data_IF_844200652759
#
_entry.id   IF_844200652759
#
_cell.length_a   1.000
_cell.length_b   1.000
_cell.length_c   1.000
_cell.angle_alpha   90.00
_cell.angle_beta   90.00
_cell.angle_gamma   90.00
#
_symmetry.space_group_name_H-M   'P 1'
#
loop_
_entity.id
_entity.type
_entity.pdbx_description
1 polymer ?
#
# COMPACT_ATOMS: atom_id res chain seq x y z
N UNK A 1 -21.44 -4.96 -44.10
CA UNK A 1 -20.55 -4.38 -43.47
C UNK A 1 -21.23 -4.40 -41.74
N UNK A 2 -22.23 -4.26 -41.31
CA UNK A 2 -22.90 -4.48 -40.18
C UNK A 2 -21.98 -5.64 -39.23
N UNK A 3 -21.73 -6.90 -39.90
CA UNK A 3 -21.68 -7.89 -39.15
C UNK A 3 -19.94 -7.92 -38.70
N UNK A 4 -19.06 -7.16 -39.63
CA UNK A 4 -17.62 -6.79 -39.39
C UNK A 4 -17.51 -6.12 -38.15
N UNK A 5 -18.15 -5.29 -38.14
CA UNK A 5 -18.16 -4.57 -36.39
C UNK A 5 -18.45 -4.99 -35.77
N UNK A 6 -19.58 -5.95 -35.67
CA UNK A 6 -20.34 -6.59 -34.10
C UNK A 6 -18.65 -7.57 -34.04
N UNK A 7 -18.09 -7.98 -34.68
CA UNK A 7 -17.22 -9.50 -34.44
C UNK A 7 -15.77 -8.63 -33.95
N UNK A 8 -15.28 -6.98 -34.61
CA UNK A 8 -14.66 -6.00 -33.95
C UNK A 8 -14.81 -5.74 -32.60
N UNK A 9 -16.02 -5.76 -31.99
CA UNK A 9 -16.52 -4.77 -30.98
C UNK A 9 -16.09 -6.04 -30.24
N UNK A 10 -17.03 -7.45 -30.04
CA UNK A 10 -16.84 -8.83 -29.86
C UNK A 10 -15.30 -8.61 -29.29
N UNK A 11 -14.13 -8.80 -29.98
CA UNK A 11 -12.97 -8.87 -29.99
C UNK A 11 -12.26 -7.78 -29.30
N UNK A 12 -12.82 -6.48 -29.28
CA UNK A 12 -12.11 -5.22 -28.15
C UNK A 12 -12.43 -5.77 -26.83
N UNK A 13 -14.08 -6.17 -26.63
CA UNK A 13 -14.67 -6.92 -25.21
C UNK A 13 -13.74 -7.91 -24.20
N UNK A 14 -13.55 -9.06 -25.06
CA UNK A 14 -13.10 -9.88 -24.74
C UNK A 14 -11.75 -9.62 -24.42
N UNK A 15 -10.68 -8.65 -25.26
CA UNK A 15 -9.64 -8.29 -25.26
C UNK A 15 -9.43 -7.23 -23.91
N UNK A 16 -10.49 -6.23 -23.69
CA UNK A 16 -10.45 -5.55 -22.42
C UNK A 16 -11.10 -6.39 -21.07
N UNK A 17 -11.70 -7.14 -21.16
CA UNK A 17 -11.77 -8.54 -19.79
C UNK A 17 -10.56 -8.82 -19.91
N UNK A 18 -9.79 -9.58 -20.56
CA UNK A 18 -8.64 -10.07 -20.27
C UNK A 18 -7.77 -9.42 -19.43
N UNK A 19 -7.67 -7.88 -20.59
CA UNK A 19 -6.32 -7.08 -19.66
C UNK A 19 -6.94 -6.66 -18.28
N UNK A 20 -8.40 -6.72 -18.07
CA UNK A 20 -8.58 -6.43 -16.53
C UNK A 20 -8.67 -7.31 -15.60
N UNK A 21 -8.85 -8.54 -16.26
CA UNK A 21 -8.58 -9.80 -14.97
C UNK A 21 -7.03 -9.68 -14.98
N UNK A 22 -5.96 -9.84 -16.14
CA UNK A 22 -4.45 -10.43 -15.87
C UNK A 22 -4.41 -8.70 -14.73
N UNK A 23 -4.48 -7.31 -15.21
CA UNK A 23 -4.34 -6.34 -13.61
C UNK A 23 -4.69 -6.75 -12.37
N UNK A 24 -6.01 -7.40 -12.24
CA UNK A 24 -6.49 -7.72 -11.12
C UNK A 24 -6.07 -9.14 -10.35
N UNK A 25 -5.67 -9.79 -11.27
CA UNK A 25 -4.60 -11.67 -11.09
C UNK A 25 -2.91 -11.12 -10.50
N UNK A 26 -2.68 -9.91 -11.23
CA UNK A 26 -1.09 -9.55 -10.92
C UNK A 26 -1.46 -8.44 -9.87
N UNK A 27 -2.03 -8.18 -9.50
CA UNK A 27 -2.00 -6.50 -8.27
C UNK A 27 -1.14 -6.78 -7.30
N UNK A 28 -0.16 -6.28 -6.66
CA UNK A 28 0.07 -6.70 -5.57
C UNK A 28 -0.30 -5.63 -4.31
N UNK A 29 -1.41 -5.09 -4.50
CA UNK A 29 -2.48 -4.24 -3.48
C UNK A 29 -2.23 -5.20 -1.86
N UNK A 30 -1.92 -4.60 -1.22
CA UNK A 30 -1.87 -4.91 0.23
C UNK A 30 -3.30 -5.44 0.56
N UNK A 31 -3.81 -6.49 1.91
CA UNK A 31 -5.03 -7.16 2.20
C UNK A 31 -5.67 -5.92 3.00
N UNK A 32 -5.03 -5.31 3.73
CA UNK A 32 -5.20 -4.01 4.23
C UNK A 32 -5.75 -2.49 3.86
N UNK A 33 -5.30 -2.52 2.36
CA UNK A 33 -5.60 -1.46 1.67
C UNK A 33 -7.62 -2.45 1.16
N UNK A 34 -7.02 -3.18 0.32
CA UNK A 34 -8.21 -3.39 -0.02
C UNK A 34 -9.57 -3.84 1.29
N UNK A 35 -9.24 -4.18 1.90
CA UNK A 35 -10.18 -4.75 3.51
C UNK A 35 -10.61 -2.88 3.58
N UNK A 36 -9.64 -2.24 3.86
CA UNK A 36 -10.40 -0.26 3.64
C UNK A 36 -11.45 -0.05 3.00
N UNK A 37 -11.45 -0.33 1.81
CA UNK A 37 -12.52 -0.38 1.04
C UNK A 37 -13.79 -0.48 1.05
N UNK A 38 -13.84 -1.48 1.84
CA UNK A 38 -14.80 -2.35 2.01
C UNK A 38 -15.51 -1.68 3.18
N UNK A 39 -15.18 -0.92 4.24
CA UNK A 39 -15.33 -0.26 5.26
C UNK A 39 -16.59 0.53 5.04
N UNK A 40 -17.29 0.57 6.16
CA UNK A 40 -18.48 2.10 6.00
C UNK A 40 -17.63 3.02 6.22
N UNK A 41 -18.47 3.80 5.87
CA UNK A 41 -17.67 5.50 5.66
C UNK A 41 -17.84 6.06 7.16
N UNK A 42 -16.41 6.35 7.49
CA UNK A 42 -16.64 7.93 8.59
C UNK A 42 -16.58 6.74 9.52
N UNK A 43 -16.28 5.29 9.93
CA UNK A 43 -16.37 4.13 10.66
C UNK A 43 -14.91 4.05 11.43
N UNK A 44 -13.66 4.52 10.79
CA UNK A 44 -12.71 4.72 11.89
C UNK A 44 -12.61 6.11 12.63
N UNK A 45 -12.47 5.66 14.02
CA UNK A 45 -11.78 7.39 14.60
C UNK A 45 -10.02 7.29 14.92
N UNK A 46 -9.18 6.08 14.84
CA UNK A 46 -8.03 5.87 14.89
C UNK A 46 -7.89 5.51 13.58
N UNK A 47 -6.69 6.01 13.14
CA UNK A 47 -5.97 5.44 12.06
C UNK A 47 -4.33 5.09 12.05
N UNK A 48 -3.92 4.15 12.54
CA UNK A 48 -2.51 4.23 12.27
C UNK A 48 -1.65 4.20 11.04
N UNK A 49 -0.56 4.79 10.70
CA UNK A 49 -0.55 4.74 9.38
C UNK A 49 1.37 4.73 9.53
N UNK A 50 2.30 3.76 8.58
CA UNK A 50 3.12 3.89 8.06
C UNK A 50 3.87 2.46 7.61
N UNK A 51 5.04 2.30 7.62
CA UNK A 51 5.78 1.02 7.31
C UNK A 51 5.33 -0.34 7.98
N UNK A 52 5.92 -1.43 7.60
CA UNK A 52 5.73 -2.22 8.34
C UNK A 52 5.78 -2.22 10.02
N UNK A 53 6.74 -1.69 10.92
CA UNK A 53 6.47 -1.23 12.11
C UNK A 53 5.51 -1.06 12.81
N UNK A 54 4.46 -0.51 11.96
CA UNK A 54 3.46 -0.09 11.90
C UNK A 54 2.12 -1.54 12.52
N UNK A 55 1.82 -1.70 11.01
CA UNK A 55 1.29 -3.15 11.12
C UNK A 55 1.43 -4.70 11.67
N UNK A 56 2.75 -4.67 12.26
CA UNK A 56 3.23 -5.87 12.67
C UNK A 56 3.36 -5.45 13.98
N UNK A 57 3.15 -4.45 14.51
CA UNK A 57 3.01 -3.74 16.21
C UNK A 57 1.67 -3.55 16.92
N UNK A 58 0.91 -2.39 15.97
CA UNK A 58 -0.22 -2.74 16.69
C UNK A 58 -1.37 -3.08 15.99
N UNK A 59 -1.80 -3.89 17.53
CA UNK A 59 -3.12 -4.48 17.24
C UNK A 59 -4.47 -4.13 17.80
N UNK A 60 -5.19 -3.61 16.20
CA UNK A 60 -6.22 -2.79 16.60
C UNK A 60 -7.44 -3.63 17.39
N UNK A 61 -8.23 -4.57 17.57
CA UNK A 61 -8.94 -5.54 18.52
C UNK A 61 -8.62 -5.47 20.29
N UNK A 62 -7.05 -5.52 20.60
CA UNK A 62 -6.47 -5.08 21.60
C UNK A 62 -7.04 -3.30 22.28
N UNK A 63 -6.68 -2.37 20.99
CA UNK A 63 -6.92 -1.46 21.11
C UNK A 63 -8.35 -0.85 21.66
N UNK A 64 -9.01 -1.54 20.28
CA UNK A 64 -10.17 -0.89 20.82
C UNK A 64 -10.92 -1.59 21.70
N UNK A 65 -10.29 -2.78 22.12
CA UNK A 65 -11.11 -3.18 23.77
C UNK A 65 -10.75 -2.25 24.80
N UNK A 66 -9.55 -1.27 24.56
CA UNK A 66 -9.18 -0.54 25.61
C UNK A 66 -9.93 0.86 25.95
N UNK A 67 -9.96 1.25 24.41
CA UNK A 67 -10.50 3.08 24.29
C UNK A 67 -11.88 2.78 23.72
N UNK A 68 -12.73 3.07 23.87
CA UNK A 68 -13.98 3.43 23.19
C UNK A 68 -13.92 4.43 21.95
N UNK A 69 -13.09 3.60 20.77
CA UNK A 69 -12.42 4.16 19.13
C UNK A 69 -12.34 2.95 18.55
N UNK A 70 -12.83 3.23 17.25
CA UNK A 70 -12.56 2.12 16.34
C UNK A 70 -11.38 2.36 15.75
N UNK A 71 -10.31 1.77 15.67
CA UNK A 71 -9.24 1.76 15.05
C UNK A 71 -8.89 0.57 13.49
N UNK A 72 -7.94 1.34 12.75
CA UNK A 72 -7.57 0.70 12.17
C UNK A 72 -5.84 0.80 11.49
N UNK A 73 -5.38 0.10 10.62
CA UNK A 73 -3.94 0.03 10.57
C UNK A 73 -3.93 0.05 9.27
N UNK A 74 -3.45 1.31 8.72
CA UNK A 74 -2.73 1.56 7.11
C UNK A 74 -1.55 1.51 7.11
N UNK A 75 -0.84 1.48 5.66
CA UNK A 75 0.47 1.23 5.28
C UNK A 75 0.78 0.46 4.51
N UNK A 76 2.13 0.52 4.20
CA UNK A 76 2.73 -0.37 2.81
C UNK A 76 4.09 -0.75 3.40
N UNK A 77 5.03 -1.64 2.83
CA UNK A 77 6.05 -2.57 3.12
C UNK A 77 7.31 -1.57 3.22
N UNK A 78 8.29 -0.63 3.88
CA UNK A 78 9.25 0.17 3.65
C UNK A 78 8.54 1.18 3.00
N UNK A 79 7.32 2.01 3.63
CA UNK A 79 7.05 3.18 3.04
C UNK A 79 7.64 4.24 3.93
N UNK A 80 7.64 5.08 3.05
CA UNK A 80 8.23 7.02 3.31
C UNK A 80 7.13 7.79 3.47
N UNK A 81 7.72 9.02 4.23
CA UNK A 81 6.56 9.79 4.59
C UNK A 81 5.77 10.50 3.00
N UNK A 82 6.79 10.52 2.02
CA UNK A 82 5.64 10.90 1.14
C UNK A 82 4.32 9.67 0.25
N UNK A 83 4.76 8.85 0.80
CA UNK A 83 3.58 7.86 0.29
C UNK A 83 2.42 8.20 1.54
N UNK A 84 3.29 7.88 2.62
CA UNK A 84 2.14 7.89 4.06
C UNK A 84 1.05 9.72 3.69
N UNK A 85 1.56 10.40 3.23
CA UNK A 85 1.12 11.54 2.59
C UNK A 85 -0.12 11.30 1.51
N UNK A 86 0.36 10.48 0.51
CA UNK A 86 -0.74 10.15 -0.30
C UNK A 86 -1.77 8.94 0.04
N UNK A 87 -1.52 8.43 1.03
CA UNK A 87 -2.31 7.12 1.86
C UNK A 87 -3.06 8.06 2.61
N UNK A 88 -2.82 8.85 3.61
CA UNK A 88 -3.64 9.81 4.41
C UNK A 88 -4.97 10.86 3.06
N UNK A 89 -4.46 11.35 1.72
CA UNK A 89 -5.62 11.99 1.33
C UNK A 89 -5.88 10.57 0.99
N UNK A 90 -6.01 9.91 0.45
CA UNK A 90 -6.79 8.61 0.17
C UNK A 90 -7.78 8.18 0.96
N UNK A 91 -7.47 8.19 2.03
CA UNK A 91 -8.10 7.86 3.55
C UNK A 91 -9.26 8.55 3.46
N UNK A 92 -8.88 9.75 3.60
CA UNK A 92 -9.49 11.56 3.99
C UNK A 92 -11.19 11.06 3.30
N UNK A 93 -10.94 10.85 1.77
CA UNK A 93 -12.03 10.51 0.85
C UNK A 93 -13.31 9.70 1.71
N UNK A 94 -12.61 8.53 2.35
CA UNK A 94 -13.45 7.12 2.81
C UNK A 94 -13.75 7.97 4.05
N UNK A 95 -12.88 7.76 5.04
CA UNK A 95 -12.99 8.23 6.63
C UNK A 95 -12.54 9.50 7.15
N UNK A 96 -13.10 10.00 8.15
CA UNK A 96 -12.78 11.13 8.98
C UNK A 96 -12.49 10.50 10.25
N UNK A 97 -10.84 9.90 10.58
CA UNK A 97 -10.46 9.66 11.80
C UNK A 97 -10.36 11.29 12.84
N UNK A 98 -10.68 11.29 13.54
CA UNK A 98 -9.95 11.82 15.29
C UNK A 98 -9.03 11.93 15.57
N UNK A 99 -8.41 10.79 15.32
CA UNK A 99 -6.52 10.61 15.63
C UNK A 99 -5.74 10.52 14.08
N UNK A 100 -4.62 10.75 13.60
CA UNK A 100 -4.15 9.91 13.19
C UNK A 100 -2.42 9.76 13.76
N UNK A 101 -2.28 8.51 13.55
CA UNK A 101 -0.97 8.26 14.49
C UNK A 101 0.08 7.72 13.46
N UNK A 102 1.04 8.48 12.90
CA UNK A 102 2.16 8.85 12.29
C UNK A 102 3.00 7.95 12.31
N UNK A 103 3.32 6.39 12.06
CA UNK A 103 4.58 5.95 12.61
C UNK A 103 6.26 6.42 11.96
N UNK A 104 7.31 7.12 12.97
CA UNK A 104 8.24 8.26 12.83
C UNK A 104 9.30 7.24 11.93
N UNK A 105 9.56 5.86 11.44
CA UNK A 105 10.61 5.33 11.16
C UNK A 105 10.56 5.58 9.65
N UNK A 106 9.50 6.04 9.28
CA UNK A 106 9.44 6.41 7.59
C UNK A 106 10.52 7.81 7.62
N UNK A 107 10.19 8.47 8.45
CA UNK A 107 11.22 9.93 8.18
C UNK A 107 12.62 9.19 7.95
N UNK A 108 13.41 8.64 8.42
CA UNK A 108 14.50 7.54 8.10
C UNK A 108 14.50 7.39 6.85
N UNK A 109 13.45 7.02 6.15
CA UNK A 109 13.70 6.03 5.13
C UNK A 109 14.07 6.62 3.82
N UNK A 110 15.06 6.87 2.70
CA UNK A 110 15.36 7.65 1.42
C UNK A 110 14.14 7.87 0.80
N UNK A 111 13.88 8.51 -0.37
CA UNK A 111 13.01 8.99 -1.19
C UNK A 111 13.24 7.54 -2.27
N UNK A 112 14.11 6.78 -2.08
CA UNK A 112 14.23 5.42 -2.84
C UNK A 112 13.47 4.28 -2.73
N UNK A 113 12.25 3.99 -2.25
CA UNK A 113 11.75 2.45 -1.85
C UNK A 113 11.81 2.00 -3.42
N UNK A 114 12.19 0.43 -2.90
CA UNK A 114 12.14 -0.50 -3.95
C UNK A 114 10.67 0.24 -4.03
N UNK A 115 10.15 -0.23 -5.89
CA UNK A 115 9.01 0.27 -6.77
C UNK A 115 7.91 -0.75 -6.43
N UNK A 116 8.32 -1.89 -6.14
CA UNK A 116 7.64 -3.09 -5.91
C UNK A 116 6.97 -2.47 -4.69
N UNK A 117 7.26 -2.20 -3.26
CA UNK A 117 7.12 -1.91 -2.36
C UNK A 117 5.18 -0.74 -2.87
N UNK A 118 5.93 0.32 -3.36
CA UNK A 118 4.96 1.13 -3.57
C UNK A 118 3.27 0.60 -4.26
N UNK A 119 3.77 -0.62 -4.80
CA UNK A 119 2.62 -1.15 -5.52
C UNK A 119 1.78 -2.26 -4.61
N UNK A 120 2.35 -1.72 -3.31
CA UNK A 120 1.11 -2.15 -2.55
C UNK A 120 -0.10 -1.60 -2.16
N UNK A 121 0.37 0.33 -2.35
CA UNK A 121 -0.69 1.00 -2.28
C UNK A 121 -1.58 1.57 -3.82
N UNK A 122 -0.57 1.38 -4.48
CA UNK A 122 -0.95 1.97 -6.11
C UNK A 122 -1.65 0.24 -6.85
N UNK A 123 -1.48 -0.52 -6.30
CA UNK A 123 -2.51 -1.31 -7.12
C UNK A 123 -4.27 -1.36 -6.00
N UNK A 124 -3.73 -0.91 -4.91
CA UNK A 124 -5.32 -0.77 -4.45
C UNK A 124 -6.08 0.68 -4.36
N UNK A 125 -5.02 1.32 -4.37
CA UNK A 125 -5.96 2.42 -5.14
C UNK A 125 -6.68 2.97 -6.48
N UNK A 126 -7.87 3.12 -6.27
CA UNK A 126 -8.11 3.45 -7.73
C UNK A 126 -7.36 4.89 -8.53
N UNK A 127 -7.45 4.64 -9.72
CA UNK A 127 -7.23 5.75 -10.41
C UNK A 127 -7.93 7.14 -10.08
N UNK A 128 -6.48 8.00 -9.61
CA UNK A 128 -7.54 9.34 -9.94
C UNK A 128 -5.77 10.15 -9.86
N UNK A 129 -6.11 11.34 -9.92
CA UNK A 129 -5.21 12.31 -9.95
C UNK A 129 -4.14 12.40 -8.61
N UNK A 130 -4.67 12.20 -7.61
CA UNK A 130 -3.81 11.83 -6.60
C UNK A 130 -2.63 10.71 -6.98
N UNK A 131 -2.85 9.55 -6.71
CA UNK A 131 -2.80 8.29 -7.70
C UNK A 131 -1.37 8.19 -8.33
N UNK A 132 -2.10 9.33 -9.95
CA UNK A 132 -1.05 9.83 -10.76
C UNK A 132 0.28 10.64 -10.43
N UNK A 133 -0.48 11.76 -9.52
CA UNK A 133 0.69 12.81 -9.22
C UNK A 133 1.69 11.56 -8.33
N UNK A 134 1.48 11.10 -6.96
CA UNK A 134 2.46 10.15 -6.43
C UNK A 134 3.10 9.26 -6.97
N UNK A 135 2.02 8.70 -8.57
CA UNK A 135 3.03 7.63 -9.72
C UNK A 135 4.44 8.92 -10.02
N UNK A 136 4.01 9.89 -10.69
CA UNK A 136 4.45 10.84 -11.69
C UNK A 136 6.20 11.46 -10.55
N UNK A 137 5.77 11.18 -9.41
CA UNK A 137 7.07 12.42 -8.47
C UNK A 137 8.08 10.26 -8.08
N UNK A 138 7.60 9.70 -8.21
CA UNK A 138 8.77 8.29 -8.51
C UNK A 138 9.45 7.69 -9.68
N UNK A 139 7.98 7.95 -11.08
CA UNK A 139 8.56 6.99 -12.04
C UNK A 139 8.48 8.36 -13.24
N UNK A 140 9.64 7.46 -14.04
CA UNK A 140 9.75 8.52 -15.15
C UNK A 140 8.80 8.36 -16.19
N UNK A 141 8.23 8.84 -16.96
CA UNK A 141 6.75 8.78 -18.25
C UNK A 141 7.36 7.72 -19.11
N UNK A 142 8.63 7.09 -19.27
CA UNK A 142 8.96 5.95 -19.63
C UNK A 142 8.41 4.78 -19.23
N UNK A 143 7.99 4.81 -18.00
CA UNK A 143 8.00 3.88 -17.28
C UNK A 143 6.57 3.50 -17.00
N UNK A 144 6.12 4.48 -17.84
CA UNK A 144 4.33 4.16 -17.81
C UNK A 144 3.11 3.23 -17.50
N UNK A 145 4.62 1.85 -18.07
CA UNK A 145 4.01 0.84 -18.03
C UNK A 145 3.24 0.12 -16.53
N UNK A 146 4.21 0.52 -15.71
CA UNK A 146 4.19 0.64 -14.29
C UNK A 146 2.83 0.54 -13.55
N UNK A 147 2.37 1.32 -14.26
CA UNK A 147 0.65 1.79 -13.40
C UNK A 147 -0.04 0.56 -14.06
N UNK A 148 -0.18 -0.06 -14.81
CA UNK A 148 -0.94 -1.23 -15.26
C UNK A 148 0.26 -2.70 -14.15
N UNK A 149 -0.49 -3.13 -13.29
CA UNK A 149 0.14 -4.95 -12.85
C UNK A 149 0.45 -5.37 -14.09
N UNK A 150 -0.62 -5.93 -14.90
CA UNK A 150 -0.78 -7.02 -15.77
C UNK A 150 0.42 -6.27 -17.16
N UNK A 151 1.06 -5.11 -17.10
CA UNK A 151 2.01 -4.51 -17.68
C UNK A 151 3.46 -5.11 -17.18
N UNK A 152 3.45 -5.12 -15.91
CA UNK A 152 4.88 -5.14 -14.98
C UNK A 152 5.08 -6.79 -15.34
N UNK A 153 4.24 -7.39 -15.42
CA UNK A 153 4.81 -9.19 -15.66
C UNK A 153 5.40 -8.81 -16.53
N UNK A 154 6.71 -10.12 -16.12
CA UNK A 154 7.76 -10.34 -16.72
C UNK A 154 8.02 -12.27 -17.06
N UNK A 155 7.56 -12.30 -18.06
CA UNK A 155 7.48 -13.90 -18.45
C UNK A 155 8.93 -14.27 -18.78
N UNK A 156 9.47 -15.10 -17.25
CA UNK A 156 10.43 -15.50 -17.58
C UNK A 156 10.37 -16.89 -18.62
N UNK A 157 10.93 -16.53 -20.34
CA UNK A 157 10.12 -17.89 -20.89
C UNK A 157 11.24 -18.83 -20.81
N UNK A 158 11.89 -19.09 -20.24
CA UNK A 158 12.97 -20.55 -19.80
C UNK A 158 12.22 -20.99 -18.72
N UNK A 159 11.45 -20.80 -17.66
CA UNK A 159 10.69 -21.26 -16.37
C UNK A 159 9.08 -20.58 -17.07
N UNK A 160 8.32 -21.01 -17.93
CA UNK A 160 6.59 -20.43 -18.07
C UNK A 160 6.27 -20.90 -16.95
N UNK A 161 6.14 -22.27 -16.54
CA UNK A 161 5.24 -22.94 -15.96
C UNK A 161 5.65 -22.08 -14.70
N UNK A 162 6.72 -21.68 -14.30
CA UNK A 162 6.67 -20.61 -12.41
C UNK A 162 5.32 -19.55 -12.97
N UNK A 163 5.49 -18.66 -13.86
CA UNK A 163 5.04 -17.69 -14.41
C UNK A 163 2.90 -18.23 -14.18
N UNK A 164 2.99 -19.21 -14.44
CA UNK A 164 1.39 -19.82 -14.23
C UNK A 164 1.18 -20.30 -13.23
N UNK A 165 2.20 -20.94 -12.58
CA UNK A 165 2.21 -21.05 -10.87
C UNK A 165 1.82 -20.15 -10.23
N UNK A 166 2.32 -18.84 -10.62
CA UNK A 166 2.57 -17.29 -9.71
C UNK A 166 1.15 -17.04 -9.79
N UNK A 167 0.74 -17.15 -11.01
CA UNK A 167 -0.43 -16.02 -11.58
C UNK A 167 -2.15 -17.32 -11.35
N UNK A 168 -1.58 -18.74 -11.13
CA UNK A 168 -2.72 -19.76 -10.44
C UNK A 168 -2.70 -19.74 -9.12
N UNK A 169 -1.69 -19.52 -8.02
CA UNK A 169 -1.36 -19.32 -6.49
C UNK A 169 -1.68 -17.72 -6.21
N UNK A 170 -2.69 -17.35 -6.87
CA UNK A 170 -2.95 -16.20 -6.29
C UNK A 170 -2.59 -16.17 -5.00
N UNK A 171 -2.07 -14.46 -4.61
CA UNK A 171 -1.79 -14.65 -2.95
C UNK A 171 -2.64 -14.36 -1.55
N UNK A 172 -3.80 -15.49 -2.60
CA UNK A 172 -5.25 -15.14 -1.75
C UNK A 172 -5.02 -15.83 -0.61
N UNK A 173 -4.23 -16.49 -0.24
CA UNK A 173 -3.72 -17.77 1.19
C UNK A 173 -3.51 -17.28 2.51
N UNK A 174 -2.39 -15.82 2.00
CA UNK A 174 -1.65 -15.23 3.25
C UNK A 174 -3.08 -14.38 3.77
N UNK A 175 -4.09 -13.59 3.32
CA UNK A 175 -4.49 -12.75 3.24
C UNK A 175 -5.68 -12.49 3.58
N UNK A 176 -5.91 -14.02 4.09
CA UNK A 176 -7.73 -14.45 4.28
C UNK A 176 -8.62 -14.00 5.77
N UNK A 177 -7.13 -14.06 6.79
CA UNK A 177 -7.07 -14.14 8.30
C UNK A 177 -7.00 -12.44 8.47
N UNK A 178 -6.67 -11.44 7.50
CA UNK A 178 -6.54 -10.04 8.27
C UNK A 178 -7.96 -9.30 7.83
N UNK A 179 -8.62 -9.85 7.42
CA UNK A 179 -10.12 -9.28 7.55
C UNK A 179 -10.51 -8.79 8.97
N UNK A 180 -10.31 -10.16 9.82
CA UNK A 180 -10.87 -9.34 11.27
C UNK A 180 -10.18 -8.54 12.01
N UNK A 181 -8.55 -8.79 11.53
CA UNK A 181 -7.39 -7.61 12.68
C UNK A 181 -7.23 -6.40 12.10
N UNK A 182 -8.04 -6.08 11.22
CA UNK A 182 -7.88 -4.59 11.13
C UNK A 182 -6.51 -4.20 10.38
N UNK A 183 -6.15 -4.55 9.60
CA UNK A 183 -4.89 -4.19 9.20
C UNK A 183 -3.38 -4.93 9.90
N UNK A 184 -3.82 -5.33 10.90
CA UNK A 184 -2.17 -6.23 11.95
C UNK A 184 -2.12 -7.11 10.51
N UNK A 185 -0.69 -7.55 10.57
CA UNK A 185 0.45 -8.58 10.38
C UNK A 185 0.59 -9.29 11.58
N UNK A 186 0.24 -10.22 11.96
CA UNK A 186 1.13 -10.93 12.75
C UNK A 186 2.52 -11.25 12.25
N UNK A 187 3.92 -11.37 12.61
CA UNK A 187 4.85 -11.89 11.93
C UNK A 187 5.15 -13.12 13.29
N UNK A 188 5.14 -14.37 12.91
CA UNK A 188 5.38 -15.49 14.02
C UNK A 188 7.09 -15.35 14.14
N UNK A 189 7.56 -14.08 13.86
CA UNK A 189 9.39 -14.35 13.66
C UNK A 189 9.55 -13.61 15.49
N UNK A 190 10.15 -14.73 16.05
CA UNK A 190 10.95 -14.37 17.25
C UNK A 190 12.80 -14.10 17.01
N UNK A 191 12.92 -12.88 17.71
CA UNK A 191 14.49 -12.62 16.93
C UNK A 191 15.01 -13.50 18.44
N UNK A 192 15.82 -14.13 17.87
CA UNK A 192 16.72 -14.46 18.94
C UNK A 192 17.68 -13.58 19.43
N UNK A 193 18.15 -13.83 20.98
CA UNK A 193 18.75 -13.37 21.56
C UNK A 193 19.46 -12.36 20.78
N UNK A 194 20.60 -13.55 20.45
CA UNK A 194 22.10 -13.38 19.42
C UNK A 194 21.86 -12.03 17.98
N UNK A 195 20.32 -12.32 17.65
CA UNK A 195 20.43 -11.65 16.56
C UNK A 195 19.68 -10.28 17.03
N UNK A 196 19.11 -10.13 18.17
CA UNK A 196 19.06 -8.93 19.04
C UNK A 196 20.31 -8.15 19.19
N UNK A 197 21.45 -8.96 19.65
CA UNK A 197 22.88 -8.26 20.20
C UNK A 197 23.57 -7.97 18.87
N UNK A 198 22.76 -8.45 17.65
CA UNK A 198 23.88 -8.20 16.60
C UNK A 198 23.00 -7.24 15.97
N UNK A 199 21.89 -7.12 15.95
CA UNK A 199 21.25 -5.79 15.49
C UNK A 199 21.75 -4.44 16.02
N UNK A 200 21.75 -4.32 17.27
CA UNK A 200 22.08 -3.79 18.52
C UNK A 200 23.59 -3.19 17.65
N UNK A 201 24.56 -3.67 17.35
CA UNK A 201 25.90 -3.65 16.85
C UNK A 201 25.92 -3.43 15.31
N UNK A 202 25.02 -3.28 14.49
CA UNK A 202 25.17 -2.71 13.51
C UNK A 202 25.18 -0.89 13.28
N UNK A 203 26.37 -0.91 12.78
CA UNK A 203 26.59 0.91 12.76
C UNK A 203 25.49 1.42 12.31
N UNK A 204 24.71 2.42 12.69
CA UNK A 204 23.70 3.18 11.83
C UNK A 204 23.52 3.58 10.39
N UNK A 205 23.01 2.83 9.68
CA UNK A 205 22.52 3.32 8.52
C UNK A 205 22.83 4.67 8.18
N UNK A 206 24.03 4.64 7.00
CA UNK A 206 24.51 6.15 6.47
C UNK A 206 23.12 6.57 5.87
N UNK A 207 22.26 6.91 6.45
CA UNK A 207 20.48 7.23 6.11
C UNK A 207 21.16 8.27 4.46
N UNK A 208 20.96 7.69 3.32
CA UNK A 208 20.60 8.81 2.69
C UNK A 208 19.87 9.74 2.47
N UNK A 209 19.34 10.36 3.68
CA UNK A 209 18.18 10.93 4.12
C UNK A 209 18.19 12.64 3.27
N UNK A 210 16.71 12.42 2.86
CA UNK A 210 16.54 13.41 2.13
C UNK A 210 15.65 14.47 3.16
N UNK A 211 16.22 15.04 4.03
CA UNK A 211 15.58 16.14 5.15
C UNK A 211 14.80 16.57 4.57
N UNK A 212 14.89 17.61 3.47
CA UNK A 212 13.83 18.51 3.20
C UNK A 212 12.85 17.95 2.83
N UNK A 213 12.82 16.74 1.44
CA UNK A 213 11.73 15.86 1.17
C UNK A 213 11.16 15.72 2.46
N UNK A 214 11.23 14.72 3.10
CA UNK A 214 10.44 14.19 4.15
C UNK A 214 9.83 15.49 5.63
N UNK A 215 10.63 16.55 5.19
CA UNK A 215 9.91 17.75 6.07
C UNK A 215 8.83 18.51 5.06
N UNK A 216 9.24 18.43 4.20
CA UNK A 216 8.16 18.79 3.05
C UNK A 216 6.88 18.25 3.27
N UNK A 217 7.17 16.80 3.16
CA UNK A 217 5.60 16.04 3.14
C UNK A 217 5.04 16.05 4.31
N UNK A 218 6.17 15.74 5.38
CA UNK A 218 5.34 16.08 6.99
C UNK A 218 4.94 17.24 7.48
N UNK A 219 5.44 17.91 6.83
CA UNK A 219 4.20 19.38 6.93
C UNK A 219 3.09 19.33 5.99
N UNK A 220 3.17 18.50 4.94
CA UNK A 220 1.49 18.56 4.16
C UNK A 220 0.52 17.32 5.12
N UNK A 221 1.21 16.31 5.81
CA UNK A 221 0.69 15.73 6.58
C UNK A 221 -0.30 16.41 8.17
N UNK A 222 0.70 16.88 8.09
CA UNK A 222 0.27 18.18 9.52
C UNK A 222 -0.91 18.78 9.17
N UNK A 223 -1.03 19.48 7.62
CA UNK A 223 -1.85 20.52 7.22
C UNK A 223 -3.07 19.80 6.67
N UNK A 224 -2.93 18.67 6.37
CA UNK A 224 -4.36 17.23 5.86
C UNK A 224 -5.11 17.32 7.09
N UNK A 225 -3.98 17.28 8.49
CA UNK A 225 -5.09 16.55 9.40
C UNK A 225 -5.66 17.71 10.48
N UNK A 226 -5.12 18.91 10.43
CA UNK A 226 -5.36 20.08 10.56
C UNK A 226 -6.67 20.33 9.84
N UNK A 227 -6.94 20.52 8.31
CA UNK A 227 -8.33 20.72 7.19
C UNK A 227 -9.13 20.02 7.62
N UNK A 228 -8.74 18.36 8.33
CA UNK A 228 -9.87 17.38 8.32
C UNK A 228 -10.26 17.29 10.19
N UNK A 229 -9.99 18.28 10.71
CA UNK A 229 -10.31 18.00 12.33
C UNK A 229 -9.72 17.28 12.74
N UNK A 230 -8.63 16.37 12.35
CA UNK A 230 -7.79 15.58 12.97
C UNK A 230 -6.95 15.65 13.55
N UNK A 231 -6.62 14.92 14.85
CA UNK A 231 -5.23 15.43 15.86
C UNK A 231 -4.09 14.19 15.22
N UNK A 232 -2.86 14.96 14.82
CA UNK A 232 -1.64 14.09 14.36
C UNK A 232 -0.87 13.92 15.29
#
# INVERSE_FOLDING_TARGET
MVIKWSRFLVFCLIAFSLFIWMNTASSNASQGWKDFYKLPRNSVDVVFMGNSHNFETFQPEVINDLIPMESYLLGTSGENVMVSYYELKELLKYQQPRIVVLETFALDLSDLLAPSLMYEFLDASILNPDKLDLWLNYFDLKDAYNLFPALRLRIDWNQPADFFDSFIKTPGSYFNEIDERRGFLPTGRVMLPQEYEESLRLPGRESNYSLENNTHYLKKIVDLCRENDSQL
#
